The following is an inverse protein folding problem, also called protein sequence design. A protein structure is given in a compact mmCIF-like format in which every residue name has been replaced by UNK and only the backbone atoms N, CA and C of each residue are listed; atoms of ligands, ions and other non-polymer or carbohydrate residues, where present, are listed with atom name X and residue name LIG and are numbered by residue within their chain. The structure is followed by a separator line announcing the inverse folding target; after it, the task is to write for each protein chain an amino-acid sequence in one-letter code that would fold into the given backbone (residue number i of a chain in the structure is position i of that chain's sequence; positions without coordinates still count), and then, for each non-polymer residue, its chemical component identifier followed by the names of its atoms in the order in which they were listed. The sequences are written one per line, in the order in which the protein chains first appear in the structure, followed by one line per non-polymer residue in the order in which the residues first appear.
data_IF_751513555413
#
_entry.id   IF_751513555413
#
_cell.length_a   1.000
_cell.length_b   1.000
_cell.length_c   1.000
_cell.angle_alpha   90.00
_cell.angle_beta   90.00
_cell.angle_gamma   90.00
#
_symmetry.space_group_name_H-M   'P 1'
#
loop_
_entity.id
_entity.type
_entity.pdbx_description
1 polymer ?
#
# COMPACT_ATOMS: atom_id res chain seq x y z
N UNK A 1 6.12 -2.30 38.01
CA UNK A 1 4.92 -1.44 38.20
C UNK A 1 4.56 -0.66 36.59
N UNK A 2 3.98 -0.85 35.95
CA UNK A 2 3.55 -0.45 34.43
C UNK A 2 3.84 0.86 34.33
N UNK A 3 4.52 1.54 32.88
CA UNK A 3 5.01 2.59 32.24
C UNK A 3 4.10 2.91 31.67
N UNK A 4 3.25 3.68 31.70
CA UNK A 4 1.72 4.13 30.95
C UNK A 4 2.27 5.07 29.58
N UNK A 5 1.75 4.42 28.34
CA UNK A 5 1.82 4.50 27.31
C UNK A 5 0.58 5.43 26.84
N UNK A 6 1.13 6.55 26.37
CA UNK A 6 0.49 8.06 25.91
C UNK A 6 -0.13 8.09 24.30
N UNK A 7 -1.44 7.68 24.10
CA UNK A 7 -1.60 7.82 22.97
C UNK A 7 -1.15 9.70 22.18
N UNK A 8 -1.71 9.24 21.17
CA UNK A 8 -1.60 10.37 20.59
C UNK A 8 -2.87 11.00 20.43
N UNK A 9 -3.23 12.15 19.98
CA UNK A 9 -4.93 12.45 19.63
C UNK A 9 -5.13 12.39 18.64
N UNK A 10 -6.83 12.53 18.57
CA UNK A 10 -7.74 12.75 17.40
C UNK A 10 -7.82 14.09 16.83
N UNK A 11 -7.34 13.57 15.51
CA UNK A 11 -7.51 14.83 14.40
C UNK A 11 -8.53 15.02 13.62
N UNK A 12 -9.25 16.43 13.65
CA UNK A 12 -10.69 16.31 13.83
C UNK A 12 -11.44 16.29 12.07
N UNK A 13 -12.01 16.00 11.90
CA UNK A 13 -13.05 15.70 10.55
C UNK A 13 -13.47 17.29 10.05
N UNK A 14 -13.52 17.22 9.10
CA UNK A 14 -13.61 18.79 8.15
C UNK A 14 -14.83 17.89 7.21
N UNK A 15 -15.62 18.41 6.27
CA UNK A 15 -17.60 18.31 6.11
C UNK A 15 -17.27 16.80 4.97
N UNK A 16 -18.43 16.13 5.13
CA UNK A 16 -18.78 15.45 4.05
C UNK A 16 -19.18 15.95 3.33
N UNK A 17 -18.95 16.19 1.55
CA UNK A 17 -19.77 16.40 0.95
C UNK A 17 -20.15 15.40 -0.32
N UNK A 18 -21.59 15.15 -0.40
CA UNK A 18 -22.36 14.90 -1.13
C UNK A 18 -22.07 13.28 -1.62
N UNK A 19 -23.04 12.21 -1.63
CA UNK A 19 -22.96 10.69 -1.94
C UNK A 19 -23.17 11.01 -3.37
N UNK A 20 -22.13 10.30 -4.47
CA UNK A 20 -22.52 9.16 -5.33
C UNK A 20 -22.60 7.88 -4.52
N UNK A 21 -23.54 7.41 -5.24
CA UNK A 21 -24.01 6.17 -4.47
C UNK A 21 -22.70 5.10 -4.86
N UNK A 22 -22.22 4.55 -3.70
CA UNK A 22 -21.55 3.75 -3.30
C UNK A 22 -21.23 2.61 -4.33
N UNK A 23 -20.06 2.64 -5.09
CA UNK A 23 -20.07 1.06 -6.21
C UNK A 23 -20.59 -0.61 -4.96
N UNK A 24 -21.16 -0.96 -5.34
CA UNK A 24 -21.97 -2.46 -4.74
C UNK A 24 -21.09 -3.25 -4.15
N UNK A 25 -19.89 -2.88 -4.75
CA UNK A 25 -18.43 -3.77 -4.26
C UNK A 25 -16.89 -2.28 -4.62
N UNK A 26 -15.89 -2.94 -3.44
CA UNK A 26 -14.69 -2.23 -3.18
C UNK A 26 -14.13 -1.65 -3.92
N UNK A 27 -13.56 -0.61 -4.56
CA UNK A 27 -12.96 -0.03 -6.03
C UNK A 27 -11.40 -0.66 -5.51
N UNK A 28 -11.39 -1.47 -6.56
CA UNK A 28 -9.57 -1.83 -6.85
C UNK A 28 -8.63 -1.37 -8.19
N UNK A 29 -8.08 -0.82 -7.64
CA UNK A 29 -7.56 0.44 -8.86
C UNK A 29 -5.75 -0.21 -8.44
N UNK A 30 -5.52 0.07 -10.20
CA UNK A 30 -3.55 0.20 -10.26
C UNK A 30 -3.10 1.37 -10.58
N UNK A 31 -2.28 1.71 -10.23
CA UNK A 31 -1.96 2.91 -11.16
C UNK A 31 -0.29 2.83 -11.05
N UNK A 32 -0.26 2.78 -12.45
CA UNK A 32 1.38 2.93 -12.98
C UNK A 32 1.60 4.14 -14.13
N UNK A 33 3.11 4.31 -14.02
CA UNK A 33 3.47 5.41 -14.54
C UNK A 33 5.53 5.94 -14.52
N UNK A 34 5.41 6.80 -15.28
CA UNK A 34 6.96 7.04 -15.24
C UNK A 34 7.26 7.64 -13.50
N UNK A 35 8.84 7.50 -13.13
CA UNK A 35 9.49 7.90 -11.53
C UNK A 35 8.72 9.32 -11.95
N UNK A 36 8.70 10.40 -10.97
CA UNK A 36 8.09 11.40 -11.32
C UNK A 36 6.96 12.30 -11.85
N UNK A 37 6.25 11.18 -12.55
CA UNK A 37 4.69 11.47 -13.18
C UNK A 37 3.79 11.88 -12.25
N UNK A 38 4.00 12.18 -10.74
CA UNK A 38 2.94 12.65 -9.88
C UNK A 38 2.01 11.59 -9.28
N UNK A 39 2.35 10.19 -9.36
CA UNK A 39 1.36 8.80 -9.05
C UNK A 39 0.88 8.99 -7.50
N UNK A 40 2.25 9.54 -6.62
CA UNK A 40 1.58 9.74 -5.12
C UNK A 40 0.88 10.50 -4.36
N UNK A 41 1.22 12.16 -5.46
CA UNK A 41 -0.26 12.97 -5.53
C UNK A 41 -1.35 12.53 -6.01
N UNK A 42 -1.88 11.66 -7.63
CA UNK A 42 -2.59 10.86 -7.87
C UNK A 42 -3.22 9.55 -6.01
N UNK A 43 -1.93 9.23 -5.80
CA UNK A 43 -2.75 7.88 -4.96
C UNK A 43 -3.34 8.75 -3.66
N UNK A 44 -3.01 9.79 -3.11
CA UNK A 44 -3.56 10.44 -2.35
C UNK A 44 -5.02 10.86 -2.38
N UNK A 45 -5.47 11.55 -4.08
CA UNK A 45 -6.65 11.95 -4.00
C UNK A 45 -7.51 10.83 -4.54
N UNK A 46 -7.02 10.29 -4.64
CA UNK A 46 -7.98 8.79 -4.89
C UNK A 46 -8.18 7.68 -3.40
N UNK A 47 -7.16 7.71 -2.49
CA UNK A 47 -7.70 7.48 -1.28
C UNK A 47 -8.93 8.21 -0.94
N UNK A 48 -8.34 9.86 -0.53
CA UNK A 48 -9.40 10.84 -0.13
C UNK A 48 -10.71 10.24 -0.86
N UNK A 49 -10.90 9.86 -1.96
CA UNK A 49 -12.05 10.23 -2.97
C UNK A 49 -12.84 8.86 -2.34
N UNK A 50 -11.72 7.78 -2.47
CA UNK A 50 -12.96 6.38 -2.57
C UNK A 50 -12.64 5.52 -1.54
N UNK A 51 -11.93 6.12 -0.10
CA UNK A 51 -11.43 5.76 1.04
C UNK A 51 -10.76 4.37 0.79
N UNK A 52 -10.14 4.03 -0.42
CA UNK A 52 -9.21 2.62 -0.89
C UNK A 52 -8.02 2.67 0.12
N UNK A 53 -7.58 1.40 0.49
CA UNK A 53 -6.45 1.45 1.23
C UNK A 53 -5.40 1.67 0.04
N UNK A 54 -4.14 2.60 0.32
CA UNK A 54 -3.25 2.81 -0.64
C UNK A 54 -1.93 1.58 0.07
N UNK A 55 -2.17 0.95 -1.13
CA UNK A 55 -0.96 -0.26 -1.22
C UNK A 55 0.52 -0.02 -1.95
N UNK A 56 1.50 0.69 -1.29
CA UNK A 56 2.79 0.94 -2.12
C UNK A 56 3.91 -0.19 -1.96
N UNK A 57 4.38 -0.91 -2.92
CA UNK A 57 5.19 -1.73 -2.98
C UNK A 57 6.67 -1.52 -2.38
N UNK A 58 6.86 -0.49 -3.01
CA UNK A 58 8.21 0.64 -1.93
C UNK A 58 8.20 0.35 -0.40
N UNK A 59 6.81 1.09 0.09
CA UNK A 59 6.43 0.99 1.20
C UNK A 59 6.79 0.18 2.27
N UNK A 60 5.76 -0.96 1.29
CA UNK A 60 5.73 -2.27 2.33
C UNK A 60 6.95 -3.25 2.50
N UNK A 61 7.83 -3.02 1.53
CA UNK A 61 9.11 -3.39 1.45
C UNK A 61 9.93 -3.01 2.46
N UNK A 62 9.91 -1.63 2.54
CA UNK A 62 10.74 -1.11 3.36
C UNK A 62 10.48 -1.26 5.15
N UNK A 63 8.76 -1.80 4.99
CA UNK A 63 8.18 -1.67 6.50
C UNK A 63 8.65 -3.23 6.89
N UNK A 64 8.75 -3.83 5.75
CA UNK A 64 9.59 -5.65 5.87
C UNK A 64 10.71 -5.74 6.44
N UNK A 65 11.76 -4.63 5.96
CA UNK A 65 12.59 -4.56 6.06
C UNK A 65 13.61 -4.29 7.70
N UNK A 66 12.32 -3.15 7.70
CA UNK A 66 12.07 -2.32 9.25
C UNK A 66 11.94 -3.37 10.45
N UNK A 67 10.79 -4.08 10.12
CA UNK A 67 10.15 -5.22 11.39
C UNK A 67 10.90 -6.89 10.86
N UNK A 68 12.38 -6.72 9.99
CA UNK A 68 12.97 -7.34 10.52
C UNK A 68 12.64 -8.98 10.09
N UNK A 69 11.21 -9.04 9.00
CA UNK A 69 11.01 -10.34 8.65
C UNK A 69 11.47 -10.70 7.75
N UNK A 70 11.82 -12.04 7.28
CA UNK A 70 12.15 -13.23 6.53
C UNK A 70 11.78 -12.61 5.23
N UNK A 71 11.22 -12.13 4.57
CA UNK A 71 10.74 -11.26 3.30
C UNK A 71 11.45 -9.95 3.50
N UNK A 72 11.67 -8.87 4.09
CA UNK A 72 12.43 -7.94 4.37
C UNK A 72 14.18 -8.06 4.60
N UNK A 73 14.62 -9.35 5.34
CA UNK A 73 15.84 -9.35 5.30
C UNK A 73 16.22 -10.04 3.95
N UNK A 74 15.31 -10.52 3.18
CA UNK A 74 15.71 -11.11 1.89
C UNK A 74 15.59 -9.29 0.38
N UNK A 75 14.60 -9.31 1.25
CA UNK A 75 14.57 -8.02 0.17
C UNK A 75 15.59 -7.08 0.18
N UNK A 76 15.81 -6.61 1.62
CA UNK A 76 17.00 -5.57 1.94
C UNK A 76 18.27 -5.68 1.29
N UNK A 77 18.72 -6.86 0.81
CA UNK A 77 20.24 -6.88 -0.20
C UNK A 77 20.03 -6.20 -1.33
N UNK A 78 18.88 -6.91 -1.92
CA UNK A 78 18.44 -6.55 -3.30
C UNK A 78 18.28 -4.73 -3.09
N UNK A 79 17.17 -4.04 -2.39
CA UNK A 79 17.04 -3.13 -1.97
C UNK A 79 18.52 -2.28 -2.07
N UNK A 80 19.42 -2.53 -1.23
CA UNK A 80 20.26 -1.67 -0.81
C UNK A 80 21.39 -1.98 -2.14
N UNK A 81 21.57 -2.68 -2.96
CA UNK A 81 22.27 -3.21 -4.25
C UNK A 81 21.94 -2.14 -5.67
N UNK A 82 20.17 -1.89 -5.08
CA UNK A 82 19.69 -0.94 -6.26
C UNK A 82 18.92 -1.72 -7.22
N UNK A 83 18.78 -2.92 -6.94
CA UNK A 83 18.62 -4.26 -7.66
C UNK A 83 16.80 -4.58 -7.53
N UNK A 84 16.03 -4.90 -8.32
CA UNK A 84 14.61 -5.52 -8.27
C UNK A 84 14.60 -6.52 -7.35
N UNK A 85 13.63 -6.64 -5.97
CA UNK A 85 13.69 -7.47 -5.24
C UNK A 85 12.88 -8.62 -6.38
N UNK A 86 12.96 -10.14 -6.06
CA UNK A 86 12.70 -11.20 -6.76
C UNK A 86 10.97 -11.22 -7.12
N UNK A 87 10.78 -11.36 -8.12
CA UNK A 87 8.71 -11.63 -8.38
C UNK A 87 7.83 -12.00 -7.40
N UNK A 88 8.44 -13.37 -7.21
CA UNK A 88 7.75 -14.49 -6.10
C UNK A 88 8.02 -13.66 -4.62
N UNK A 89 8.76 -12.70 -3.87
CA UNK A 89 8.81 -12.14 -2.95
C UNK A 89 7.75 -11.47 -2.86
N UNK A 90 7.74 -10.36 -4.32
CA UNK A 90 6.96 -8.92 -4.11
C UNK A 90 5.00 -9.59 -3.87
N UNK A 91 4.91 -10.53 -5.09
CA UNK A 91 3.64 -11.23 -5.36
C UNK A 91 3.56 -11.82 -4.12
N UNK A 92 4.06 -12.41 -3.04
CA UNK A 92 4.00 -13.08 -1.81
C UNK A 92 3.71 -12.27 -0.43
N UNK A 93 4.11 -10.74 -0.66
CA UNK A 93 4.02 -9.65 0.24
C UNK A 93 2.31 -8.85 -0.75
N UNK A 94 2.21 -8.67 -1.32
CA UNK A 94 1.18 -8.37 -2.14
C UNK A 94 -0.06 -8.60 -2.11
N UNK A 95 -0.11 -10.50 -1.93
CA UNK A 95 -0.94 -11.09 -1.46
C UNK A 95 -1.63 -11.02 -0.12
N UNK A 96 -0.42 -10.83 0.86
CA UNK A 96 -0.64 -11.14 2.51
C UNK A 96 -1.43 -9.82 2.53
N UNK A 97 -0.89 -8.77 1.76
CA UNK A 97 -1.40 -7.50 2.12
C UNK A 97 -3.19 -7.32 2.20
N UNK A 98 -3.41 -7.85 0.35
CA UNK A 98 -4.98 -7.94 0.06
C UNK A 98 -5.45 -8.89 0.58
N UNK A 99 -5.35 -9.84 1.63
CA UNK A 99 -5.86 -10.59 2.08
C UNK A 99 -6.16 -10.23 3.18
N UNK A 100 -6.16 -9.12 4.42
CA UNK A 100 -6.24 -8.20 5.32
C UNK A 100 -7.78 -7.89 4.79
N UNK A 101 -8.57 -7.80 6.02
CA UNK A 101 -10.20 -7.38 5.88
C UNK A 101 -10.32 -5.82 5.40
N UNK A 102 -9.52 -4.94 5.73
CA UNK A 102 -9.44 -3.32 5.15
C UNK A 102 -9.50 -3.54 4.18
N UNK A 103 -8.66 -4.06 2.71
CA UNK A 103 -8.25 -3.95 1.64
C UNK A 103 -9.69 -4.86 1.14
N UNK A 104 -10.16 -6.03 1.98
CA UNK A 104 -11.14 -6.35 1.28
C UNK A 104 -12.73 -5.68 1.80
N UNK A 105 -12.67 -4.82 2.64
CA UNK A 105 -13.97 -4.35 2.97
C UNK A 105 -14.33 -2.70 1.92
N UNK A 106 -12.88 -2.18 2.72
CA UNK A 106 -12.49 -0.70 2.16
C UNK A 106 -12.13 -0.95 0.12
N UNK A 107 -11.83 -1.81 0.08
CA UNK A 107 -10.68 -1.94 -1.73
C UNK A 107 -9.02 -1.08 -1.40
N UNK A 108 -8.63 -1.11 -2.27
CA UNK A 108 -7.09 -0.87 -2.37
C UNK A 108 -6.68 -0.60 -3.65
N UNK A 109 -5.41 0.56 -3.56
CA UNK A 109 -5.20 1.11 -4.60
C UNK A 109 -3.65 0.61 -4.32
N UNK A 110 -3.23 -0.06 -5.69
CA UNK A 110 -1.55 -1.03 -5.66
C UNK A 110 -1.03 0.71 -6.43
N UNK A 111 0.30 1.16 -6.17
CA UNK A 111 1.19 1.85 -6.51
C UNK A 111 2.20 0.64 -6.74
N UNK A 112 3.08 1.36 -7.79
CA UNK A 112 4.19 0.34 -8.27
C UNK A 112 4.42 -1.17 -8.11
N UNK A 113 3.33 -1.59 -8.45
CA UNK A 113 3.01 -2.83 -8.77
C UNK A 113 1.56 -3.41 -10.19
N UNK A 114 1.76 -4.13 -11.15
CA UNK A 114 3.42 -4.72 -11.58
C UNK A 114 4.31 -3.87 -12.23
N UNK A 115 5.50 -4.50 -11.74
CA UNK A 115 6.89 -3.81 -12.59
C UNK A 115 7.40 -4.79 -13.55
N UNK A 116 7.16 -5.69 -13.66
CA UNK A 116 7.89 -6.86 -14.49
C UNK A 116 6.20 -7.77 -15.16
N UNK A 117 6.56 -8.14 -16.21
CA UNK A 117 5.34 -9.05 -16.67
C UNK A 117 4.80 -10.15 -16.13
N UNK A 118 6.07 -11.03 -15.27
CA UNK A 118 6.03 -12.51 -14.29
C UNK A 118 5.45 -11.75 -12.87
N UNK A 119 5.22 -10.40 -13.19
CA UNK A 119 4.41 -9.99 -11.46
C UNK A 119 2.97 -9.95 -12.08
N UNK A 120 2.28 -9.97 -13.39
CA UNK A 120 0.82 -9.43 -13.83
C UNK A 120 0.17 -10.91 -14.23
N UNK A 121 1.36 -12.37 -14.55
CA UNK A 121 1.03 -13.65 -14.63
C UNK A 121 0.23 -14.32 -13.40
#
# INVERSE_FOLDING_TARGET
PAKEAAAPPAETAAPAETAAAAPSSPARIIIAGAPASGKGTQCEMIKAKYGVVHLSTGDMLRAAVADQTEVGVKAKEFMDAGKLVPDEVIIGVVKDRLDQEDCKSCGWLLDGFPRTPGQAD
#
